data_IF_777821497685
#
_entry.id   IF_777821497685
#
_cell.length_a   1.000
_cell.length_b   1.000
_cell.length_c   1.000
_cell.angle_alpha   90.00
_cell.angle_beta   90.00
_cell.angle_gamma   90.00
#
_symmetry.space_group_name_H-M   'P 1'
#
loop_
_entity.id
_entity.type
_entity.pdbx_description
1 polymer ?
#
# COMPACT_ATOMS: atom_id res chain seq x y z
N UNK A 1 -3.45 15.34 -6.07
CA UNK A 1 -3.84 13.87 -4.94
C UNK A 1 -4.41 13.23 -6.20
N UNK A 2 -4.29 11.96 -6.30
CA UNK A 2 -5.61 11.45 -7.08
C UNK A 2 -7.09 11.35 -6.00
N UNK A 3 -8.09 12.03 -6.83
CA UNK A 3 -9.37 12.03 -6.50
C UNK A 3 -10.58 11.30 -7.78
N UNK A 4 -11.75 11.34 -6.68
CA UNK A 4 -12.69 11.31 -8.01
C UNK A 4 -12.79 11.89 -9.30
N UNK A 5 -12.18 13.08 -9.19
CA UNK A 5 -12.55 13.61 -10.53
C UNK A 5 -11.64 13.35 -11.47
N UNK A 6 -9.98 13.12 -11.14
CA UNK A 6 -8.79 12.89 -11.82
C UNK A 6 -8.93 11.43 -12.12
N UNK A 7 -9.22 9.98 -11.26
CA UNK A 7 -9.27 8.71 -11.48
C UNK A 7 -9.62 8.20 -12.88
N UNK A 8 -10.28 8.81 -13.70
CA UNK A 8 -10.90 8.31 -15.15
C UNK A 8 -9.22 8.46 -15.74
N UNK A 9 -8.49 9.81 -15.78
CA UNK A 9 -7.39 9.80 -16.08
C UNK A 9 -6.17 9.16 -15.97
N UNK A 10 -5.87 8.79 -14.23
CA UNK A 10 -5.28 7.51 -13.87
C UNK A 10 -5.39 6.41 -14.19
N UNK A 11 -6.85 5.85 -14.40
CA UNK A 11 -7.00 4.66 -15.03
C UNK A 11 -6.56 4.31 -16.38
N UNK A 12 -6.30 5.52 -17.17
CA UNK A 12 -6.50 5.18 -18.77
C UNK A 12 -4.69 5.25 -18.79
N UNK A 13 -3.92 6.13 -18.03
CA UNK A 13 -2.83 6.31 -17.91
C UNK A 13 -2.00 4.85 -17.73
N UNK A 14 -2.57 4.16 -16.44
CA UNK A 14 -2.39 3.18 -16.07
C UNK A 14 -2.46 2.40 -17.26
N UNK A 15 -3.38 2.19 -18.22
CA UNK A 15 -3.67 1.33 -19.35
C UNK A 15 -4.85 0.18 -19.25
N UNK A 16 -5.42 1.00 -18.14
CA UNK A 16 -7.14 0.44 -18.13
C UNK A 16 -8.04 0.55 -19.61
N UNK A 17 -8.56 -0.29 -19.71
CA UNK A 17 -9.85 -0.48 -20.70
C UNK A 17 -11.14 -0.32 -20.28
N UNK A 18 -12.03 1.18 -20.80
CA UNK A 18 -13.20 1.42 -20.37
C UNK A 18 -13.82 0.25 -21.10
N UNK A 19 -15.49 -0.16 -20.26
CA UNK A 19 -15.97 -0.86 -21.01
C UNK A 19 -17.33 -0.75 -19.86
N UNK A 20 -17.96 0.00 -20.33
CA UNK A 20 -19.84 0.08 -20.05
C UNK A 20 -19.39 0.79 -18.77
N UNK A 21 -18.63 2.16 -18.31
CA UNK A 21 -18.30 2.87 -17.25
C UNK A 21 -17.13 1.96 -16.38
N UNK A 22 -17.02 0.99 -16.22
CA UNK A 22 -15.97 0.00 -15.77
C UNK A 22 -14.73 0.42 -16.16
N UNK A 23 -13.84 0.54 -15.42
CA UNK A 23 -12.25 0.67 -16.00
C UNK A 23 -11.98 -0.96 -15.59
N UNK A 24 -11.28 -1.32 -16.71
CA UNK A 24 -10.73 -2.93 -16.59
C UNK A 24 -9.36 -3.12 -16.78
N UNK A 25 -8.74 -3.91 -16.17
CA UNK A 25 -7.15 -4.15 -16.59
C UNK A 25 -6.79 -5.57 -15.57
N UNK A 26 -6.37 -6.37 -16.60
CA UNK A 26 -5.80 -7.71 -16.53
C UNK A 26 -4.26 -7.83 -16.32
N UNK A 27 -3.60 -8.23 -15.78
CA UNK A 27 -1.64 -8.58 -15.16
C UNK A 27 -1.67 -9.43 -14.55
N UNK A 28 -1.09 -10.94 -15.38
CA UNK A 28 -0.98 -12.25 -14.96
C UNK A 28 -1.99 -12.91 -14.61
N UNK A 29 -3.09 -12.62 -15.35
CA UNK A 29 -4.37 -13.51 -15.02
C UNK A 29 -5.11 -12.90 -14.20
N UNK A 30 -4.56 -12.01 -13.12
CA UNK A 30 -4.75 -10.99 -12.40
C UNK A 30 -6.04 -10.18 -12.73
N UNK A 31 -6.87 -9.97 -12.31
CA UNK A 31 -8.10 -8.65 -12.41
C UNK A 31 -8.44 -7.41 -11.44
N UNK A 32 -7.94 -6.23 -11.82
CA UNK A 32 -8.43 -5.11 -11.22
C UNK A 32 -9.38 -4.51 -11.97
N UNK A 33 -10.72 -3.97 -11.38
CA UNK A 33 -12.00 -3.28 -11.66
C UNK A 33 -11.92 -2.53 -10.77
N UNK A 34 -12.51 -1.32 -11.76
CA UNK A 34 -12.99 0.05 -10.98
C UNK A 34 -14.32 0.39 -11.68
N UNK A 35 -15.51 0.16 -10.67
CA UNK A 35 -16.55 -0.03 -11.08
C UNK A 35 -16.85 1.47 -10.80
N UNK A 36 -17.33 2.57 -11.62
CA UNK A 36 -17.94 3.87 -11.32
C UNK A 36 -19.21 4.16 -10.80
N UNK A 37 -20.37 3.13 -10.59
CA UNK A 37 -21.63 2.63 -11.02
C UNK A 37 -21.93 2.44 -9.53
N UNK A 38 -21.13 1.44 -8.86
CA UNK A 38 -20.86 1.21 -7.38
C UNK A 38 -20.15 2.16 -6.66
N UNK A 39 -19.54 2.44 -7.71
CA UNK A 39 -17.89 3.55 -6.46
C UNK A 39 -17.30 2.51 -5.55
N UNK A 40 -16.76 1.25 -6.19
CA UNK A 40 -16.22 0.27 -5.80
C UNK A 40 -14.90 0.00 -6.75
N UNK A 41 -13.71 -0.66 -5.72
CA UNK A 41 -12.11 -1.16 -6.03
C UNK A 41 -12.61 -1.87 -6.30
N UNK A 42 -12.89 -3.84 -7.09
CA UNK A 42 -12.75 -4.72 -7.23
C UNK A 42 -11.19 -5.26 -7.40
N UNK A 43 -10.52 -5.64 -6.27
CA UNK A 43 -9.48 -6.26 -6.24
C UNK A 43 -9.37 -7.99 -6.79
N UNK A 44 -8.22 -8.24 -7.69
CA UNK A 44 -8.43 -10.11 -7.83
C UNK A 44 -9.14 -10.81 -6.70
N UNK A 45 -9.54 -11.65 -7.10
CA UNK A 45 -9.99 -12.87 -5.95
C UNK A 45 -9.23 -13.14 -5.04
N UNK A 46 -7.94 -13.42 -5.54
CA UNK A 46 -6.77 -13.94 -4.91
C UNK A 46 -6.07 -13.09 -4.05
N UNK A 47 -6.20 -12.26 -3.74
CA UNK A 47 -5.54 -10.75 -2.76
C UNK A 47 -7.00 -11.38 -1.28
N UNK A 48 -6.39 -11.54 -0.64
CA UNK A 48 -6.94 -11.58 0.79
C UNK A 48 -7.07 -10.29 1.37
N UNK A 49 -8.92 -10.02 1.46
CA UNK A 49 -9.52 -8.82 1.89
C UNK A 49 -10.24 -8.46 3.04
N UNK A 50 -9.50 -8.46 4.18
CA UNK A 50 -9.76 -8.20 5.74
C UNK A 50 -11.57 -7.47 5.79
N UNK A 51 -11.27 -6.38 5.55
CA UNK A 51 -12.22 -5.33 5.51
C UNK A 51 -12.17 -4.68 4.15
N UNK A 52 -13.45 -3.98 3.80
CA UNK A 52 -13.14 -2.88 2.14
C UNK A 52 -13.85 -1.54 2.74
N UNK A 53 -12.93 -0.92 3.67
CA UNK A 53 -12.47 0.13 3.78
C UNK A 53 -11.98 0.91 2.95
N UNK A 54 -10.72 0.48 2.09
CA UNK A 54 -10.26 0.49 0.96
C UNK A 54 -10.56 0.14 -0.24
N UNK A 55 -11.74 -0.84 -0.67
CA UNK A 55 -12.15 -1.02 -1.50
C UNK A 55 -13.40 -0.07 -1.91
N UNK A 56 -13.44 0.95 -2.43
CA UNK A 56 -14.70 2.24 -2.07
C UNK A 56 -13.99 3.52 -2.41
N UNK A 57 -14.52 4.49 -3.25
CA UNK A 57 -14.31 5.80 -3.19
C UNK A 57 -14.83 6.51 -2.09
N UNK A 58 -14.95 6.03 -1.29
CA UNK A 58 -15.10 7.07 0.38
C UNK A 58 -13.71 8.13 0.12
N UNK A 59 -12.49 7.61 0.46
CA UNK A 59 -11.62 8.78 0.84
C UNK A 59 -10.70 8.56 -0.02
N UNK A 60 -9.89 8.92 -0.70
CA UNK A 60 -9.20 9.69 -1.55
C UNK A 60 -7.44 8.78 -0.94
N UNK A 61 -7.27 8.14 -0.15
CA UNK A 61 -6.27 7.37 0.03
C UNK A 61 -6.78 5.94 -0.19
N UNK A 62 -8.12 5.65 -0.98
CA UNK A 62 -8.32 4.04 -0.87
C UNK A 62 -7.98 4.08 -2.48
N UNK A 63 -7.25 5.12 -3.43
CA UNK A 63 -7.06 5.27 -4.77
C UNK A 63 -5.56 4.77 -4.51
N UNK A 64 -4.76 5.60 -3.56
CA UNK A 64 -3.27 5.82 -3.53
C UNK A 64 -3.17 3.89 -3.06
N UNK A 65 -3.96 3.28 -1.96
CA UNK A 65 -4.05 1.95 -2.15
C UNK A 65 -3.92 0.92 -3.19
N UNK A 66 -5.10 1.30 -4.27
CA UNK A 66 -5.60 0.89 -5.31
C UNK A 66 -4.22 0.92 -6.22
N UNK A 67 -3.35 2.38 -6.32
CA UNK A 67 -2.34 2.30 -7.01
C UNK A 67 -1.01 1.03 -7.00
N UNK A 68 -0.67 1.17 -5.68
CA UNK A 68 -0.32 0.36 -4.87
C UNK A 68 -0.24 -1.08 -5.31
N UNK A 69 -1.22 -1.45 -5.15
CA UNK A 69 -1.60 -2.80 -5.54
C UNK A 69 -1.71 -3.06 -6.99
N UNK A 70 -1.95 -2.51 -7.49
CA UNK A 70 -1.60 -2.30 -9.03
C UNK A 70 -0.13 -2.47 -9.56
N UNK A 71 0.98 -1.81 -9.08
CA UNK A 71 2.02 -1.32 -9.03
C UNK A 71 2.89 -2.49 -8.82
N UNK A 72 2.08 -3.55 -7.52
CA UNK A 72 2.60 -4.79 -6.96
C UNK A 72 2.29 -5.77 -8.22
N UNK A 73 1.05 -5.83 -8.60
CA UNK A 73 1.08 -6.81 -9.86
C UNK A 73 1.86 -6.39 -10.86
N UNK A 74 1.97 -5.60 -11.55
CA UNK A 74 2.68 -5.45 -12.41
C UNK A 74 4.57 -5.16 -12.22
N UNK A 75 4.83 -5.68 -10.98
CA UNK A 75 6.19 -5.89 -10.81
C UNK A 75 6.37 -7.07 -10.69
N UNK A 76 5.33 -8.29 -10.98
CA UNK A 76 5.12 -9.88 -10.68
C UNK A 76 5.28 -10.43 -9.23
N UNK A 77 4.43 -9.49 -8.69
CA UNK A 77 4.46 -9.93 -6.69
C UNK A 77 2.63 -10.36 -7.32
N UNK A 78 2.79 -11.72 -6.77
CA UNK A 78 1.69 -13.03 -7.07
C UNK A 78 0.39 -12.05 -5.84
N UNK A 79 -0.81 -12.25 -6.52
CA UNK A 79 -1.94 -11.95 -6.31
C UNK A 79 -2.59 -12.48 -4.53
N UNK A 80 -2.16 -13.98 -4.31
CA UNK A 80 -1.93 -14.58 -3.48
C UNK A 80 -1.43 -14.20 -2.38
N UNK A 81 -0.28 -13.69 -2.21
CA UNK A 81 0.36 -13.26 -1.52
C UNK A 81 0.52 -11.57 -0.66
N UNK A 82 -0.32 -11.30 -1.65
CA UNK A 82 -1.47 -9.93 -0.93
C UNK A 82 -2.36 -10.64 -0.14
N UNK A 83 -2.12 -9.41 0.96
CA UNK A 83 -3.82 -8.92 2.08
C UNK A 83 -3.60 -7.78 2.38
N UNK A 84 -4.70 -7.37 1.76
CA UNK A 84 -5.66 -5.80 2.60
C UNK A 84 -6.24 -6.26 3.76
N UNK A 85 -5.86 -5.09 4.30
CA UNK A 85 -6.64 -4.85 5.53
C UNK A 85 -6.67 -5.50 7.31
N UNK A 86 -5.17 -6.26 6.81
CA UNK A 86 -5.08 -6.98 7.78
C UNK A 86 -4.88 -6.39 9.68
N UNK A 87 -5.58 -7.46 10.35
CA UNK A 87 -5.83 -6.54 11.48
C UNK A 87 -5.10 -7.46 12.53
N UNK A 88 -4.28 -6.91 13.31
CA UNK A 88 -3.98 -7.22 14.41
C UNK A 88 -4.38 -6.47 15.78
N UNK A 89 -4.64 -7.38 16.99
CA UNK A 89 -5.15 -6.83 18.54
C UNK A 89 -3.91 -5.96 19.00
N UNK A 90 -4.40 -4.85 19.23
CA UNK A 90 -3.63 -3.18 20.04
C UNK A 90 -4.07 -3.63 21.58
N UNK A 91 -3.96 -4.91 22.28
CA UNK A 91 -3.85 -4.86 23.73
C UNK A 91 -5.02 -4.95 24.33
N UNK A 92 -5.46 -4.63 25.84
CA UNK A 92 -6.74 -5.01 26.52
C UNK A 92 -7.58 -3.34 26.27
N UNK A 93 -7.51 -2.33 25.42
CA UNK A 93 -8.78 -1.63 25.41
C UNK A 93 -8.88 -0.78 24.30
N UNK A 94 -8.45 -1.27 23.16
CA UNK A 94 -8.01 -0.22 21.86
C UNK A 94 -8.73 -0.87 20.49
N UNK A 95 -9.21 -0.42 19.64
CA UNK A 95 -9.19 -0.62 18.83
C UNK A 95 -8.00 -1.04 17.99
N UNK A 96 -7.99 -2.13 17.18
CA UNK A 96 -7.13 -3.21 16.33
C UNK A 96 -6.35 -2.04 15.07
N UNK A 97 -5.16 -2.30 15.60
CA UNK A 97 -4.42 -2.01 14.39
C UNK A 97 -4.66 -2.57 12.37
N UNK A 98 -4.67 -1.19 11.68
CA UNK A 98 -5.04 -2.24 10.34
C UNK A 98 -4.58 -1.47 9.17
N UNK A 99 -3.20 -2.22 8.86
CA UNK A 99 -2.32 -1.91 8.35
C UNK A 99 -3.03 -1.60 6.34
N UNK A 100 -2.81 -0.82 5.44
CA UNK A 100 -3.29 -1.16 4.23
C UNK A 100 -2.86 -2.44 3.32
N UNK A 101 -1.54 -2.82 3.23
CA UNK A 101 -1.20 -3.82 2.61
C UNK A 101 -0.53 -4.74 3.16
N UNK A 102 -0.39 -5.81 3.70
CA UNK A 102 0.89 -6.90 3.65
C UNK A 102 0.72 -7.46 2.66
N UNK A 103 2.60 -8.01 2.10
CA UNK A 103 2.84 -8.64 1.02
C UNK A 103 3.92 -9.56 1.91
N UNK A 104 3.37 -11.12 1.55
CA UNK A 104 4.13 -12.14 2.09
C UNK A 104 5.23 -13.03 0.99
N UNK A 105 6.14 -13.30 1.68
CA UNK A 105 7.23 -14.30 0.75
C UNK A 105 6.48 -15.52 0.16
N UNK A 106 7.48 -16.22 -0.39
CA UNK A 106 6.88 -17.37 -1.33
C UNK A 106 6.76 -18.74 -0.35
N UNK A 107 6.82 -18.71 0.90
CA UNK A 107 6.77 -19.64 1.93
C UNK A 107 5.39 -19.17 3.16
N UNK A 108 4.86 -17.83 2.77
CA UNK A 108 3.45 -17.34 3.31
C UNK A 108 3.99 -16.79 4.18
N UNK A 109 5.04 -16.57 4.62
CA UNK A 109 5.47 -15.50 5.87
C UNK A 109 5.09 -14.35 5.42
N UNK A 110 4.91 -13.49 6.61
CA UNK A 110 4.85 -11.86 6.60
C UNK A 110 6.40 -11.30 6.12
N UNK A 111 6.27 -10.45 4.79
CA UNK A 111 7.63 -10.17 4.27
C UNK A 111 7.74 -8.39 4.61
N UNK A 112 6.45 -7.67 3.91
CA UNK A 112 6.49 -6.37 3.47
C UNK A 112 5.12 -5.89 4.33
N UNK A 113 4.66 -4.82 5.24
CA UNK A 113 4.07 -4.08 5.29
C UNK A 113 4.17 -2.69 4.70
N UNK A 114 2.72 -2.12 4.20
CA UNK A 114 2.74 -1.26 3.39
C UNK A 114 1.39 -0.26 4.08
N UNK A 115 2.33 1.23 4.58
CA UNK A 115 0.93 1.87 5.31
C UNK A 115 1.11 2.97 3.56
N UNK A 116 -0.22 3.84 2.71
CA UNK A 116 -0.66 4.01 1.95
C UNK A 116 -0.77 5.49 2.41
N UNK A 117 -0.32 6.61 2.09
CA UNK A 117 -0.81 7.89 2.46
C UNK A 117 -1.13 9.05 0.91
N UNK A 118 -1.95 10.10 1.36
CA UNK A 118 -2.25 10.70 0.25
C UNK A 118 -1.19 12.05 0.87
N UNK A 119 -0.94 12.60 -0.93
CA UNK A 119 -0.05 13.80 -0.82
C UNK A 119 -0.70 14.70 -1.38
N UNK A 120 -0.08 15.96 -1.78
CA UNK A 120 -0.68 17.04 -2.40
C UNK A 120 0.74 18.17 -1.89
N UNK A 121 0.72 19.18 -2.93
CA UNK A 121 1.25 20.52 -2.95
C UNK A 121 1.53 21.34 -1.51
N UNK A 122 0.20 20.92 -0.83
CA UNK A 122 -0.27 22.12 0.39
C UNK A 122 -0.31 21.36 1.72
N UNK A 123 -0.36 20.19 1.83
CA UNK A 123 -1.05 19.37 2.97
C UNK A 123 -0.65 18.00 2.88
N UNK A 124 0.62 17.22 2.60
CA UNK A 124 0.80 15.81 2.08
C UNK A 124 0.60 15.07 3.78
N UNK A 125 -0.27 13.99 3.71
CA UNK A 125 -0.39 13.32 4.67
C UNK A 125 0.80 12.52 4.88
N UNK A 126 1.32 12.05 3.77
CA UNK A 126 2.46 11.29 3.38
C UNK A 126 4.09 11.87 4.17
N UNK A 127 4.09 13.47 4.02
CA UNK A 127 4.84 14.06 4.86
C UNK A 127 4.90 14.00 6.06
N UNK A 128 3.85 14.37 6.22
CA UNK A 128 3.70 14.18 8.12
C UNK A 128 3.74 13.04 8.33
N UNK A 129 3.24 12.01 8.05
CA UNK A 129 3.55 10.34 8.79
C UNK A 129 4.63 9.93 8.58
N UNK A 130 5.82 10.16 7.44
CA UNK A 130 7.06 10.77 7.51
C UNK A 130 7.71 10.78 8.30
N UNK A 131 7.14 12.33 8.90
CA UNK A 131 7.75 13.13 10.57
C UNK A 131 7.85 12.80 11.59
N UNK A 132 6.20 11.90 11.59
CA UNK A 132 6.52 11.30 12.99
C UNK A 132 6.70 10.00 12.85
N UNK A 133 6.82 9.04 11.92
CA UNK A 133 7.82 8.06 11.76
C UNK A 133 9.24 8.33 12.28
N UNK A 134 9.96 9.37 12.26
CA UNK A 134 11.50 9.77 12.52
C UNK A 134 11.38 10.25 14.30
N UNK A 135 10.08 11.17 14.66
CA UNK A 135 9.57 11.57 16.01
C UNK A 135 9.60 9.92 17.37
N UNK A 136 8.80 9.43 16.68
CA UNK A 136 8.28 8.30 17.31
C UNK A 136 7.56 6.76 16.94
N UNK A 137 8.12 6.45 15.64
CA UNK A 137 7.45 5.51 14.97
C UNK A 137 6.37 5.28 14.49
N UNK A 138 5.45 6.07 14.65
CA UNK A 138 4.08 6.35 14.13
C UNK A 138 3.98 5.05 13.70
N UNK A 139 2.65 5.06 12.91
CA UNK A 139 1.72 3.56 12.66
C UNK A 139 2.75 2.12 12.25
N UNK A 140 3.42 2.25 11.39
CA UNK A 140 4.21 1.48 10.77
C UNK A 140 4.33 0.36 11.60
N UNK A 141 5.50 1.38 13.02
CA UNK A 141 5.94 0.69 13.72
C UNK A 141 5.25 -0.33 15.15
N UNK A 142 3.83 0.27 14.97
CA UNK A 142 2.92 -0.05 15.97
C UNK A 142 2.60 -1.46 15.27
N UNK A 143 2.10 -1.50 13.91
CA UNK A 143 1.99 -3.04 13.46
C UNK A 143 3.46 -3.74 13.13
N UNK A 144 4.43 -2.97 12.84
CA UNK A 144 5.85 -4.05 13.15
C UNK A 144 5.83 -4.60 14.95
N UNK A 145 5.55 -4.27 15.68
CA UNK A 145 5.44 -5.16 17.22
C UNK A 145 4.47 -6.21 17.45
N UNK A 146 3.41 -6.39 16.32
CA UNK A 146 2.43 -7.35 16.35
C UNK A 146 2.96 -7.95 15.33
N UNK A 147 3.39 -7.73 14.34
CA UNK A 147 4.15 -9.33 13.25
C UNK A 147 5.41 -8.64 12.96
N UNK A 148 6.13 -9.61 13.98
CA UNK A 148 7.16 -9.88 14.26
C UNK A 148 7.96 -10.28 12.90
N UNK A 149 7.37 -11.34 11.86
CA UNK A 149 7.78 -11.94 10.73
C UNK A 149 8.11 -10.78 9.94
N UNK A 150 7.71 -9.53 9.76
CA UNK A 150 8.20 -8.91 8.39
C UNK A 150 9.31 -8.14 8.93
N UNK A 151 9.79 -8.08 7.31
CA UNK A 151 11.25 -7.96 6.80
C UNK A 151 11.41 -6.23 6.50
N UNK A 152 10.34 -5.56 5.89
CA UNK A 152 10.45 -4.44 5.76
C UNK A 152 9.48 -3.64 5.88
N UNK A 153 9.24 -2.19 6.28
CA UNK A 153 8.45 -1.82 6.75
C UNK A 153 7.99 -0.15 5.46
N UNK A 154 7.33 0.02 4.60
CA UNK A 154 6.83 1.07 3.41
C UNK A 154 6.05 2.05 4.27
N UNK A 155 6.22 3.26 3.78
CA UNK A 155 5.45 3.96 3.63
C UNK A 155 5.24 4.46 2.08
N UNK A 156 4.32 4.83 1.16
CA UNK A 156 3.85 4.91 0.30
C UNK A 156 2.99 6.16 0.08
N UNK A 157 3.29 6.39 -1.56
CA UNK A 157 2.03 7.44 -1.68
C UNK A 157 2.31 7.73 -3.28
N UNK A 158 1.22 8.10 -4.12
CA UNK A 158 1.00 8.24 -5.50
C UNK A 158 0.62 9.34 -5.73
N UNK A 159 0.57 10.33 -6.72
CA UNK A 159 0.13 11.38 -6.95
C UNK A 159 -0.13 11.62 -8.70
N UNK A 160 -1.12 12.14 -9.12
CA UNK A 160 -1.41 12.56 -10.57
C UNK A 160 -1.59 13.81 -11.12
N UNK A 161 -0.28 13.95 -12.13
CA UNK A 161 -0.83 15.61 -12.52
C UNK A 161 -0.86 15.66 -14.00
N UNK A 162 0.04 15.41 -14.71
CA UNK A 162 0.10 14.76 -16.04
C UNK A 162 0.36 13.70 -16.44
N UNK A 163 1.44 12.84 -15.90
CA UNK A 163 1.59 11.38 -15.48
C UNK A 163 1.41 10.92 -14.13
N UNK A 164 1.95 9.76 -13.63
CA UNK A 164 1.59 9.24 -12.72
C UNK A 164 2.85 9.10 -11.73
N UNK A 165 3.15 9.68 -10.50
CA UNK A 165 4.46 9.58 -9.69
C UNK A 165 3.94 8.97 -8.51
N UNK A 166 5.00 8.44 -8.39
CA UNK A 166 4.92 7.81 -6.86
C UNK A 166 5.91 7.77 -5.98
N UNK A 167 5.98 7.74 -4.56
CA UNK A 167 7.06 8.22 -3.75
C UNK A 167 7.63 6.97 -2.68
N UNK A 168 7.99 6.27 -1.97
CA UNK A 168 7.98 5.34 -1.04
C UNK A 168 9.65 5.67 -0.27
N UNK A 169 9.34 5.18 1.16
CA UNK A 169 10.48 5.22 2.12
C UNK A 169 10.62 3.90 2.66
N UNK A 170 11.33 2.99 2.14
CA UNK A 170 11.15 1.66 3.25
C UNK A 170 12.41 1.41 4.15
N UNK A 171 12.26 0.93 5.11
CA UNK A 171 12.84 0.57 6.63
C UNK A 171 13.19 -1.05 6.58
N UNK A 172 14.20 -1.08 6.65
CA UNK A 172 14.43 -2.75 7.09
C UNK A 172 14.79 -2.77 8.06
N UNK A 173 13.53 -3.71 8.78
CA UNK A 173 13.04 -4.13 10.70
C UNK A 173 13.90 -4.79 11.35
N UNK A 174 15.26 -4.89 10.96
CA UNK A 174 16.23 -5.85 11.39
C UNK A 174 17.46 -5.31 10.91
N UNK A 175 18.67 -4.91 11.63
CA UNK A 175 19.68 -4.30 11.23
C UNK A 175 20.77 -5.29 10.22
N UNK A 176 21.51 -5.08 9.65
CA UNK A 176 22.29 -6.08 8.46
C UNK A 176 23.55 -5.83 9.38
N UNK A 177 23.65 -7.11 10.17
CA UNK A 177 24.93 -7.46 11.13
C UNK A 177 25.93 -7.48 9.90
N UNK A 178 26.04 -7.39 9.18
CA UNK A 178 27.26 -7.44 7.79
C UNK A 178 27.78 -6.42 7.94
N UNK A 179 27.05 -5.33 7.40
CA UNK A 179 26.95 -3.97 7.11
C UNK A 179 27.61 -3.21 8.77
N UNK A 180 27.04 -3.58 9.90
CA UNK A 180 27.54 -3.43 10.59
C UNK A 180 28.96 -3.34 11.38
N UNK A 181 29.17 -4.83 11.22
CA UNK A 181 30.83 -5.60 11.22
C UNK A 181 32.07 -4.66 10.11
N UNK A 182 31.52 -4.29 8.92
CA UNK A 182 32.28 -3.74 7.89
C UNK A 182 32.65 -2.37 8.36
N UNK A 183 31.43 -1.12 9.07
CA UNK A 183 31.76 0.01 9.48
C UNK A 183 32.93 -0.14 10.70
N UNK A 184 32.53 -1.05 11.50
CA UNK A 184 33.32 -1.22 12.68
C UNK A 184 34.96 -1.32 12.24
N UNK A 185 35.06 -1.97 11.41
CA UNK A 185 36.81 -2.25 10.93
C UNK A 185 37.30 -1.12 9.94
N UNK A 186 36.10 0.00 9.24
CA UNK A 186 36.55 1.10 8.83
C UNK A 186 37.08 2.08 9.76
N UNK A 187 36.69 2.29 10.98
CA UNK A 187 37.54 3.33 12.48
C UNK A 187 38.20 2.45 13.16
#
# INVERSE_FOLDING_TARGET
MITKDNLKQVLENLGFKNKNENYVKTINNYTLLIDYKNQSINYPKEIKIHDKTTSNFSHPENFVVFECVHRLLEKGYKAEHLELEPKWNLGRDKKGGKADILVKDNENNPYLIIECKTTDSKNSEFIKEWNRMQEDGGQLFSYFQQEKGVKYLCLYTSDFSDKLEYKNYIIQAYDNEEYLKEKELQN
#
